data_IF_619635641317
#
_entry.id   IF_619635641317
#
_cell.length_a   1.000
_cell.length_b   1.000
_cell.length_c   1.000
_cell.angle_alpha   90.00
_cell.angle_beta   90.00
_cell.angle_gamma   90.00
#
_symmetry.space_group_name_H-M   'P 1'
#
loop_
_entity.id
_entity.type
_entity.pdbx_description
1 polymer ?
#
# COMPACT_ATOMS: atom_id res chain seq x y z
N UNK A 1 39.83 1.93 -8.42
CA UNK A 1 38.28 1.76 -8.70
C UNK A 1 37.52 0.52 -7.69
N UNK A 2 38.21 0.27 -6.38
CA UNK A 2 37.64 -0.84 -5.19
C UNK A 2 36.72 0.00 -4.21
N UNK A 3 36.60 1.15 -4.08
CA UNK A 3 35.89 1.71 -2.98
C UNK A 3 34.95 2.01 -3.05
N UNK A 4 33.68 1.89 -4.65
CA UNK A 4 32.71 2.05 -4.30
C UNK A 4 31.69 1.24 -4.47
N UNK A 5 31.63 -0.22 -4.52
CA UNK A 5 31.17 -1.39 -4.74
C UNK A 5 31.01 -1.66 -2.78
N UNK A 6 31.52 -1.52 -1.83
CA UNK A 6 31.37 -1.76 -0.54
C UNK A 6 30.05 -0.57 -0.26
N UNK A 7 29.80 -0.02 -0.53
CA UNK A 7 28.99 0.72 -0.02
C UNK A 7 27.42 0.68 -0.78
N UNK A 8 27.48 -0.51 -1.50
CA UNK A 8 26.23 -0.78 -2.55
C UNK A 8 25.80 -1.89 -1.69
N UNK A 9 26.47 -2.17 -1.09
CA UNK A 9 26.23 -4.37 -0.77
C UNK A 9 25.39 -4.23 0.74
N UNK A 10 25.13 -2.92 0.99
CA UNK A 10 24.23 -2.59 2.50
C UNK A 10 23.01 -2.58 2.43
N UNK A 11 22.90 -1.84 1.16
CA UNK A 11 21.66 -1.46 0.42
C UNK A 11 20.30 -2.98 0.18
N UNK A 12 20.22 -3.51 1.09
CA UNK A 12 18.84 -4.36 1.05
C UNK A 12 18.83 -5.33 2.41
N UNK A 13 18.77 -4.65 3.16
CA UNK A 13 18.22 -5.07 4.26
C UNK A 13 16.67 -5.21 4.07
N UNK A 14 15.95 -6.13 4.61
CA UNK A 14 14.67 -6.04 4.12
C UNK A 14 13.83 -4.78 5.45
N UNK A 15 13.87 -3.92 5.26
CA UNK A 15 13.19 -2.59 6.10
C UNK A 15 12.41 -3.61 7.01
N UNK A 16 11.75 -3.94 6.98
CA UNK A 16 10.62 -4.40 7.39
C UNK A 16 11.01 -5.74 8.70
N UNK A 17 12.10 -6.86 7.95
CA UNK A 17 13.26 -7.45 8.89
C UNK A 17 13.79 -6.63 10.04
N UNK A 18 13.78 -5.81 9.64
CA UNK A 18 14.63 -4.80 10.18
C UNK A 18 13.90 -4.02 12.03
N UNK A 19 12.55 -3.89 11.39
CA UNK A 19 11.92 -3.36 12.37
C UNK A 19 11.46 -4.65 12.77
N UNK A 20 10.68 -5.72 12.39
CA UNK A 20 10.68 -7.08 13.43
C UNK A 20 11.72 -7.50 14.56
N UNK A 21 13.07 -7.62 13.99
CA UNK A 21 14.21 -7.34 14.81
C UNK A 21 13.93 -6.80 15.91
N UNK A 22 13.98 -5.40 15.61
CA UNK A 22 13.99 -4.00 16.57
C UNK A 22 12.76 -4.16 17.83
N UNK A 23 11.40 -5.16 17.40
CA UNK A 23 10.46 -4.72 17.99
C UNK A 23 11.09 -6.54 18.83
N UNK A 24 11.29 -7.22 18.43
CA UNK A 24 11.72 -8.45 19.31
C UNK A 24 12.90 -8.36 20.12
N UNK A 25 13.87 -7.33 20.40
CA UNK A 25 14.71 -7.11 21.11
C UNK A 25 14.26 -5.70 21.88
N UNK A 26 13.42 -4.67 21.35
CA UNK A 26 12.45 -4.29 22.79
C UNK A 26 11.70 -4.89 23.41
N UNK A 27 11.35 -6.17 22.81
CA UNK A 27 10.57 -6.72 24.24
C UNK A 27 11.42 -7.78 25.12
N UNK A 28 12.35 -8.31 24.31
CA UNK A 28 13.52 -8.67 25.36
C UNK A 28 13.75 -8.23 26.31
N UNK A 29 13.97 -6.37 26.10
CA UNK A 29 14.60 -5.75 26.85
C UNK A 29 14.02 -5.54 27.89
N UNK A 30 12.12 -5.32 27.73
CA UNK A 30 11.17 -5.04 28.59
C UNK A 30 11.44 -6.25 29.49
N UNK A 31 11.34 -7.47 28.98
CA UNK A 31 11.48 -8.78 30.04
C UNK A 31 12.33 -8.69 31.27
N UNK A 32 13.33 -8.04 30.52
CA UNK A 32 14.68 -8.36 31.50
C UNK A 32 14.61 -7.49 32.29
N UNK A 33 14.12 -6.06 31.98
CA UNK A 33 13.98 -4.81 32.81
C UNK A 33 12.86 -5.37 34.00
N UNK A 34 11.86 -6.19 33.76
CA UNK A 34 11.06 -6.75 34.21
C UNK A 34 11.34 -6.96 35.39
N UNK A 35 12.37 -8.31 35.04
CA UNK A 35 13.00 -9.27 35.84
C UNK A 35 14.19 -8.51 36.67
N UNK A 36 15.22 -7.65 36.98
CA UNK A 36 15.41 -6.90 37.61
C UNK A 36 14.99 -6.12 37.92
N UNK A 37 13.76 -5.50 37.87
CA UNK A 37 13.13 -4.50 38.99
C UNK A 37 13.35 -4.92 40.73
N UNK A 38 13.49 -3.79 41.27
CA UNK A 38 13.36 -3.78 42.70
C UNK A 38 12.47 -2.40 43.31
N UNK A 39 13.01 -1.80 44.37
CA UNK A 39 11.75 -1.15 45.06
C UNK A 39 12.85 0.79 44.37
N UNK A 40 14.13 0.22 44.60
CA UNK A 40 15.08 1.69 44.42
C UNK A 40 15.20 1.67 42.50
N UNK A 41 15.29 1.04 41.32
CA UNK A 41 15.08 1.43 40.45
C UNK A 41 13.17 1.44 39.65
N UNK A 42 12.54 1.25 40.65
CA UNK A 42 11.34 1.11 40.14
C UNK A 42 10.35 2.13 39.17
N UNK A 43 10.81 3.39 39.72
CA UNK A 43 10.76 5.01 38.53
C UNK A 43 11.31 4.70 36.97
N UNK A 44 13.05 4.60 37.51
CA UNK A 44 13.52 4.38 36.40
C UNK A 44 13.22 3.36 35.13
N UNK A 45 12.97 1.90 35.62
CA UNK A 45 12.89 1.11 35.24
C UNK A 45 11.21 0.99 34.49
N UNK A 46 10.44 1.49 34.87
CA UNK A 46 9.10 2.22 34.45
C UNK A 46 9.37 2.95 33.35
N UNK A 47 10.36 3.73 33.15
CA UNK A 47 10.42 5.28 32.59
C UNK A 47 11.08 4.54 31.00
N UNK A 48 11.85 3.33 31.30
CA UNK A 48 12.50 2.67 30.21
C UNK A 48 11.93 2.06 29.31
N UNK A 49 11.03 1.16 30.13
CA UNK A 49 9.70 0.50 29.81
C UNK A 49 8.86 1.39 29.15
N UNK A 50 8.46 2.35 29.52
CA UNK A 50 7.57 3.29 28.58
C UNK A 50 7.88 3.76 26.97
N UNK A 51 9.20 4.19 27.29
CA UNK A 51 10.33 4.29 25.94
C UNK A 51 10.39 3.23 25.11
N UNK A 52 10.70 1.76 25.46
CA UNK A 52 10.18 0.60 24.54
C UNK A 52 9.23 0.46 24.22
N UNK A 53 8.21 0.39 25.04
CA UNK A 53 6.75 0.72 24.06
C UNK A 53 6.08 1.48 23.32
N UNK A 54 6.06 3.03 23.54
CA UNK A 54 6.46 3.81 22.40
C UNK A 54 6.85 3.23 21.07
N UNK A 55 8.26 2.83 21.43
CA UNK A 55 9.20 2.43 20.11
C UNK A 55 8.27 1.53 19.88
N UNK A 56 7.29 0.28 19.80
CA UNK A 56 7.30 -0.85 19.85
C UNK A 56 6.20 -0.73 18.85
N UNK A 57 4.77 0.76 19.35
CA UNK A 57 4.09 1.30 19.24
C UNK A 57 4.01 1.72 17.72
N UNK A 58 5.25 2.74 17.66
CA UNK A 58 5.52 3.60 16.03
C UNK A 58 5.92 2.90 15.21
N UNK A 59 6.52 1.39 15.52
CA UNK A 59 7.34 0.53 14.62
C UNK A 59 5.89 0.02 13.59
N UNK A 60 5.24 -0.44 14.30
CA UNK A 60 4.11 -1.26 14.27
C UNK A 60 2.78 -0.33 13.65
N UNK A 61 2.81 0.53 13.87
CA UNK A 61 2.01 1.94 13.45
C UNK A 61 2.49 1.67 11.45
N UNK A 62 3.81 2.10 11.71
CA UNK A 62 4.35 2.12 10.57
C UNK A 62 4.21 0.73 9.74
N UNK A 63 4.47 -0.12 10.10
CA UNK A 63 4.71 -1.32 9.23
C UNK A 63 2.59 -1.80 8.47
N UNK A 64 1.62 -1.20 9.68
CA UNK A 64 0.31 -0.91 8.54
C UNK A 64 0.53 -0.10 7.43
N UNK A 65 0.25 0.73 7.63
CA UNK A 65 1.10 1.68 6.21
C UNK A 65 1.56 1.05 5.33
N UNK A 66 2.34 0.43 5.38
CA UNK A 66 3.34 -0.22 4.18
C UNK A 66 2.82 -1.26 3.53
N UNK A 67 2.08 -1.75 4.54
CA UNK A 67 1.17 -3.12 3.65
C UNK A 67 0.12 -2.90 3.13
N UNK A 68 -0.82 -1.65 3.74
CA UNK A 68 -1.93 -0.85 2.81
C UNK A 68 -1.72 0.06 1.28
N UNK A 69 -0.46 0.51 1.46
CA UNK A 69 0.44 1.01 0.36
C UNK A 69 0.16 0.38 -0.68
N UNK A 70 0.89 -1.20 -0.35
CA UNK A 70 1.30 -2.12 -1.29
C UNK A 70 -0.22 -2.49 -1.88
N UNK A 71 -0.29 -2.98 -1.49
CA UNK A 71 -2.05 -3.47 -1.65
C UNK A 71 -2.92 -2.39 -2.32
N UNK A 72 -2.74 -1.43 -1.88
CA UNK A 72 -3.09 -0.50 -2.89
C UNK A 72 -2.65 -0.06 -4.30
N UNK A 73 -1.42 -0.45 -4.16
CA UNK A 73 -0.72 -0.07 -5.79
C UNK A 73 -1.33 -1.12 -6.60
N UNK A 74 -1.22 -2.35 -6.11
CA UNK A 74 -1.64 -3.59 -7.18
C UNK A 74 -3.34 -3.64 -6.84
N UNK A 75 -3.78 -3.27 -6.10
CA UNK A 75 -5.55 -2.84 -6.51
C UNK A 75 -5.93 -1.85 -7.72
N UNK A 76 -5.24 -0.86 -7.11
CA UNK A 76 -5.20 0.46 -8.32
C UNK A 76 -4.98 -0.26 -9.58
N UNK A 77 -3.96 -0.94 -10.06
CA UNK A 77 -3.50 -1.08 -11.28
C UNK A 77 -4.49 -2.58 -11.70
N UNK A 78 -5.10 -2.92 -10.64
CA UNK A 78 -5.39 -4.00 -11.40
C UNK A 78 -7.44 -3.87 -11.55
N UNK A 79 -8.02 -2.35 -10.70
CA UNK A 79 -8.88 -1.33 -10.83
C UNK A 79 -9.02 -0.84 -12.09
N UNK A 80 -8.03 0.11 -12.42
CA UNK A 80 -7.40 0.83 -13.66
C UNK A 80 -7.89 -0.47 -14.99
N UNK A 81 -7.18 -1.41 -14.98
CA UNK A 81 -7.24 -2.17 -16.02
C UNK A 81 -8.61 -2.69 -16.50
N UNK A 82 -9.14 -3.39 -14.84
CA UNK A 82 -10.92 -3.84 -14.91
C UNK A 82 -12.14 -2.68 -15.78
N UNK A 83 -11.30 -1.66 -15.41
CA UNK A 83 -12.52 -0.49 -16.25
C UNK A 83 -12.03 0.14 -17.52
N UNK A 84 -11.07 -0.54 -18.00
CA UNK A 84 -10.62 -0.55 -19.48
C UNK A 84 -10.84 -1.57 -20.44
N UNK A 85 -10.84 -2.55 -19.38
CA UNK A 85 -11.94 -3.99 -20.18
C UNK A 85 -13.41 -3.80 -20.36
N UNK A 86 -13.76 -3.07 -18.94
CA UNK A 86 -15.25 -2.67 -19.06
C UNK A 86 -15.94 -1.70 -20.52
N UNK A 87 -15.38 -0.36 -20.16
CA UNK A 87 -15.18 0.50 -21.19
C UNK A 87 -15.48 -0.36 -22.99
N UNK A 88 -13.93 -1.13 -22.69
CA UNK A 88 -14.09 -1.49 -24.22
C UNK A 88 -15.30 -2.58 -24.66
N UNK A 89 -15.83 -3.61 -23.55
CA UNK A 89 -16.86 -4.37 -23.94
C UNK A 89 -17.93 -3.59 -24.62
N UNK A 90 -18.27 -2.17 -23.43
CA UNK A 90 -19.34 -1.65 -24.08
C UNK A 90 -19.02 -0.69 -25.38
N UNK A 91 -17.63 -0.38 -25.73
CA UNK A 91 -17.81 0.15 -27.31
C UNK A 91 -18.11 -1.02 -27.78
N UNK A 92 -17.68 -2.50 -27.87
CA UNK A 92 -18.16 -3.60 -28.89
C UNK A 92 -19.11 -3.64 -28.84
N UNK A 93 -20.10 -3.74 -27.79
CA UNK A 93 -21.60 -4.03 -27.56
C UNK A 93 -22.40 -3.08 -28.38
N UNK A 94 -22.11 -1.53 -28.32
CA UNK A 94 -22.75 -0.18 -29.26
C UNK A 94 -22.32 -0.49 -30.30
N UNK A 95 -21.26 -1.15 -30.70
CA UNK A 95 -21.24 -1.47 -32.26
C UNK A 95 -21.59 -2.85 -33.01
N UNK A 96 -22.10 -3.60 -32.20
CA UNK A 96 -22.90 -4.73 -32.17
C UNK A 96 -24.20 -4.32 -32.23
N UNK A 97 -24.92 -3.62 -31.48
CA UNK A 97 -25.89 -3.44 -31.77
C UNK A 97 -26.76 -2.51 -33.04
N UNK A 98 -25.20 -1.47 -33.35
CA UNK A 98 -25.45 -0.73 -34.59
C UNK A 98 -25.54 -1.36 -35.71
N UNK A 99 -24.40 -2.33 -35.64
CA UNK A 99 -24.54 -3.16 -36.96
C UNK A 99 -25.89 -4.09 -37.00
N UNK A 100 -26.47 -4.39 -36.02
CA UNK A 100 -27.90 -5.61 -35.91
C UNK A 100 -28.96 -4.90 -36.38
N UNK A 101 -28.38 -3.32 -36.33
CA UNK A 101 -29.91 -2.49 -36.91
C UNK A 101 -30.66 -2.42 -35.35
N UNK A 102 -30.34 -2.69 -34.21
CA UNK A 102 -31.22 -2.62 -33.18
C UNK A 102 -31.49 -1.43 -32.55
N UNK A 103 -30.17 -0.51 -33.24
CA UNK A 103 -30.16 0.93 -32.62
C UNK A 103 -30.27 1.88 -33.46
N UNK A 104 -30.53 3.19 -33.60
CA UNK A 104 -30.43 3.94 -34.59
C UNK A 104 -29.06 4.61 -34.47
N UNK A 105 -28.25 5.30 -35.78
CA UNK A 105 -27.22 5.93 -35.94
C UNK A 105 -26.91 6.89 -34.41
N UNK A 106 -28.26 7.93 -34.41
CA UNK A 106 -28.60 8.63 -33.38
C UNK A 106 -28.22 8.02 -31.95
N UNK A 107 -28.73 7.09 -31.87
CA UNK A 107 -28.51 6.66 -30.28
C UNK A 107 -27.37 5.97 -30.22
N UNK A 108 -26.61 5.59 -31.32
CA UNK A 108 -25.02 5.48 -31.24
C UNK A 108 -24.30 6.27 -30.51
N UNK A 109 -24.62 7.35 -31.83
CA UNK A 109 -23.49 8.93 -31.41
C UNK A 109 -23.56 9.33 -30.21
N UNK A 110 -24.96 8.85 -29.40
CA UNK A 110 -25.02 9.89 -27.89
C UNK A 110 -24.75 8.54 -27.13
N UNK A 111 -24.52 7.15 -27.28
CA UNK A 111 -23.98 6.26 -26.59
C UNK A 111 -22.70 5.60 -26.56
N UNK A 112 -21.48 6.57 -27.37
CA UNK A 112 -20.40 6.44 -27.84
C UNK A 112 -20.42 7.92 -26.88
N UNK A 113 -20.64 9.24 -27.23
CA UNK A 113 -19.96 10.59 -26.23
C UNK A 113 -20.43 10.09 -24.79
N UNK A 114 -21.29 9.21 -24.15
CA UNK A 114 -21.31 9.16 -22.76
C UNK A 114 -20.16 8.11 -22.40
N UNK A 115 -19.97 7.11 -23.38
CA UNK A 115 -18.81 6.77 -23.48
C UNK A 115 -17.56 6.99 -23.22
N UNK A 116 -16.88 7.88 -24.08
CA UNK A 116 -15.93 9.20 -23.62
C UNK A 116 -15.95 9.73 -22.73
N UNK A 117 -17.36 9.97 -21.94
CA UNK A 117 -17.22 11.10 -20.95
C UNK A 117 -16.71 9.88 -19.85
N UNK A 118 -17.27 8.93 -19.22
CA UNK A 118 -16.77 7.69 -18.67
C UNK A 118 -14.88 7.52 -18.72
N UNK A 119 -14.52 7.67 -20.35
CA UNK A 119 -13.44 7.32 -19.91
C UNK A 119 -12.40 8.79 -19.58
N UNK A 120 -13.09 10.53 -20.27
CA UNK A 120 -12.22 10.98 -19.89
C UNK A 120 -12.15 11.19 -18.18
N UNK A 121 -13.43 11.06 -17.31
CA UNK A 121 -13.74 11.62 -15.54
C UNK A 121 -12.15 9.80 -15.29
N UNK A 122 -12.00 8.57 -16.41
CA UNK A 122 -10.54 7.92 -15.70
C UNK A 122 -9.37 8.33 -15.39
N UNK A 123 -9.46 9.62 -16.74
CA UNK A 123 -8.02 9.85 -16.65
C UNK A 123 -7.89 11.41 -16.11
N UNK A 124 -8.51 12.03 -15.82
CA UNK A 124 -8.43 13.45 -14.89
C UNK A 124 -8.57 12.95 -13.20
N UNK A 125 -8.22 11.81 -12.94
CA UNK A 125 -7.87 11.71 -11.11
C UNK A 125 -6.71 10.94 -11.19
N UNK A 126 -5.31 11.05 -12.25
CA UNK A 126 -4.55 11.10 -11.88
C UNK A 126 -2.89 12.36 -11.24
#
# INVERSE_FOLDING_TARGET
MVQREKAKKVASYDIDSLKELKILTSQAAIRAIKKNRNEVNKEASLRVMLQYNRTIERLRLSSRASIDIKEDEKFQIHRVEFQFKAIQIERDEVQSMFESGEISRSSTNHLRQFINYLEAGMFDGD
#
